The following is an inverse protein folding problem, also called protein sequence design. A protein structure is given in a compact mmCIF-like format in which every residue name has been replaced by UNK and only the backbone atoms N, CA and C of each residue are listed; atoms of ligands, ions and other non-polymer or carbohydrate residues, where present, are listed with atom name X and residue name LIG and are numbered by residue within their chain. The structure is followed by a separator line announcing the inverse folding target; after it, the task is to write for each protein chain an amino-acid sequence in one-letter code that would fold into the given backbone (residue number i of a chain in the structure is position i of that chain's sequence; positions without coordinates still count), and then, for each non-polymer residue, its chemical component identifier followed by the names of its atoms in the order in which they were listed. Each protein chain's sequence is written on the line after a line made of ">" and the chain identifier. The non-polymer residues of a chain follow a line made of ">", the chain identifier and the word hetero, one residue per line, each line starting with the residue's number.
data_IF_240889096829
#
_entry.id   IF_240889096829
#
_cell.length_a   1.000
_cell.length_b   1.000
_cell.length_c   1.000
_cell.angle_alpha   90.00
_cell.angle_beta   90.00
_cell.angle_gamma   90.00
#
_symmetry.space_group_name_H-M   'P 1'
#
loop_
_entity.id
_entity.type
_entity.pdbx_description
1 polymer ?
#
# COMPACT_ATOMS: atom_id res chain seq x y z
N UNK A 1 -6.67 15.61 -2.51
CA UNK A 1 -6.16 14.02 -2.09
C UNK A 1 -6.90 12.99 -2.60
N UNK A 2 -6.62 11.99 -2.68
CA UNK A 2 -6.79 11.04 -3.65
C UNK A 2 -7.60 10.06 -2.30
N UNK A 3 -9.01 9.45 -2.87
CA UNK A 3 -9.60 8.05 -2.37
C UNK A 3 -10.04 6.75 -2.68
N UNK A 4 -8.91 6.09 -2.06
CA UNK A 4 -8.89 4.63 -2.73
C UNK A 4 -10.03 3.70 -1.68
N UNK A 5 -9.78 2.06 -2.25
CA UNK A 5 -10.52 1.52 -1.54
C UNK A 5 -9.99 -0.25 -2.83
N UNK A 6 -10.05 -1.81 -1.14
CA UNK A 6 -9.33 -2.34 -1.52
C UNK A 6 -9.79 -3.61 -2.56
N UNK A 7 -9.17 -3.84 -3.58
CA UNK A 7 -9.11 -4.73 -4.34
C UNK A 7 -9.69 -6.21 -4.00
N UNK A 8 -10.71 -6.74 -4.11
CA UNK A 8 -10.90 -8.32 -3.88
C UNK A 8 -9.99 -9.30 -4.22
N UNK A 9 -8.76 -9.25 -3.86
CA UNK A 9 -7.67 -10.36 -4.53
C UNK A 9 -7.59 -11.55 -3.37
N UNK A 10 -8.63 -11.22 -2.31
CA UNK A 10 -8.30 -12.88 -1.32
C UNK A 10 -9.71 -13.03 -1.04
N UNK A 11 -9.64 -14.44 -0.34
CA UNK A 11 -11.01 -15.14 0.22
C UNK A 11 -11.96 -15.15 -0.94
N UNK A 12 -13.70 -15.49 -0.89
CA UNK A 12 -14.21 -16.18 -1.22
C UNK A 12 -14.93 -14.93 -3.01
N UNK A 13 -14.01 -13.26 -2.81
CA UNK A 13 -14.29 -12.45 -3.66
C UNK A 13 -12.92 -12.58 -4.79
N UNK A 14 -12.41 -13.29 -4.30
CA UNK A 14 -11.23 -12.80 -5.19
C UNK A 14 -11.45 -14.44 -6.29
N UNK A 15 -12.29 -13.82 -7.30
CA UNK A 15 -12.81 -13.96 -8.77
C UNK A 15 -12.71 -12.89 -9.59
N UNK A 16 -12.27 -13.78 -11.07
CA UNK A 16 -12.23 -12.25 -11.99
C UNK A 16 -13.57 -11.75 -12.02
N UNK A 17 -15.00 -12.11 -11.90
CA UNK A 17 -16.16 -11.27 -12.42
C UNK A 17 -15.90 -10.44 -11.01
N UNK A 18 -16.05 -10.64 -9.88
CA UNK A 18 -15.75 -9.84 -8.54
C UNK A 18 -15.05 -8.50 -8.63
N UNK A 19 -13.49 -9.08 -8.81
CA UNK A 19 -12.42 -8.30 -9.09
C UNK A 19 -12.88 -6.83 -9.97
N UNK A 20 -13.32 -7.69 -11.44
CA UNK A 20 -13.49 -6.47 -12.48
C UNK A 20 -15.16 -5.82 -12.36
N UNK A 21 -15.90 -6.56 -11.59
CA UNK A 21 -17.23 -5.59 -11.27
C UNK A 21 -16.86 -4.30 -10.11
N UNK A 22 -16.40 -4.99 -9.16
CA UNK A 22 -15.91 -3.64 -8.32
C UNK A 22 -14.57 -2.66 -8.53
N UNK A 23 -13.72 -2.97 -9.58
CA UNK A 23 -13.02 -1.65 -10.09
C UNK A 23 -13.92 -1.07 -10.86
N UNK A 24 -14.71 -1.73 -11.47
CA UNK A 24 -15.10 -0.88 -12.77
C UNK A 24 -16.60 0.22 -11.85
N UNK A 25 -17.28 -0.54 -11.27
CA UNK A 25 -18.32 -0.05 -10.15
C UNK A 25 -17.51 1.47 -9.56
N UNK A 26 -16.32 1.26 -8.48
CA UNK A 26 -15.06 2.38 -8.25
C UNK A 26 -14.95 3.34 -9.04
N UNK A 27 -14.37 2.65 -9.74
CA UNK A 27 -14.13 4.22 -11.37
C UNK A 27 -15.47 5.41 -11.93
N UNK A 28 -16.67 4.09 -11.66
CA UNK A 28 -17.74 4.92 -11.99
C UNK A 28 -18.08 5.24 -10.88
N UNK A 29 -18.51 5.16 -9.67
CA UNK A 29 -18.15 5.90 -8.35
C UNK A 29 -17.38 7.78 -8.32
N UNK A 30 -16.59 7.28 -8.76
CA UNK A 30 -15.23 8.56 -8.58
C UNK A 30 -14.47 8.01 -8.12
N UNK A 31 -14.35 6.67 -7.17
CA UNK A 31 -13.42 6.74 -6.56
C UNK A 31 -11.29 6.85 -7.06
N UNK A 32 -10.72 7.54 -6.41
CA UNK A 32 -9.53 7.45 -7.32
C UNK A 32 -8.08 6.13 -7.39
N UNK A 33 -8.46 5.18 -6.79
CA UNK A 33 -7.48 4.16 -6.60
C UNK A 33 -8.23 3.02 -6.01
N UNK A 34 -7.71 2.38 -6.59
CA UNK A 34 -7.33 0.36 -6.13
C UNK A 34 -6.21 0.08 -5.63
N UNK A 35 -6.35 -0.39 -4.16
CA UNK A 35 -5.39 -0.88 -3.50
C UNK A 35 -5.08 -2.62 -3.31
N UNK A 36 -4.02 -3.22 -3.80
CA UNK A 36 -3.81 -4.49 -3.52
C UNK A 36 -3.01 -4.79 -2.94
N UNK A 37 -3.70 -6.35 -2.05
CA UNK A 37 -3.22 -6.54 -1.54
C UNK A 37 -1.74 -7.61 -1.91
N UNK A 38 -0.80 -8.13 -0.93
CA UNK A 38 0.47 -8.85 -1.35
C UNK A 38 0.28 -10.33 -0.50
N UNK A 39 0.06 -11.30 -1.23
CA UNK A 39 0.77 -12.61 -0.64
C UNK A 39 0.82 -13.31 -1.83
N UNK A 40 1.73 -14.09 -1.75
CA UNK A 40 2.01 -15.13 -3.04
C UNK A 40 1.84 -16.68 -2.09
N UNK A 41 2.08 -17.50 -1.16
CA UNK A 41 1.82 -17.87 -0.99
C UNK A 41 1.20 -18.18 0.77
N UNK A 42 0.62 -18.84 1.24
CA UNK A 42 0.10 -19.06 2.79
C UNK A 42 0.37 -20.25 3.57
N UNK A 43 1.00 -20.44 4.18
CA UNK A 43 1.62 -21.29 5.26
C UNK A 43 0.53 -21.71 5.74
N UNK A 44 0.61 -23.13 5.49
CA UNK A 44 -0.41 -23.57 6.88
C UNK A 44 -0.55 -23.34 8.39
N UNK A 45 0.60 -23.77 8.29
CA UNK A 45 1.02 -23.55 10.07
C UNK A 45 2.25 -22.10 9.87
N UNK A 46 1.79 -21.19 11.01
CA UNK A 46 2.78 -19.92 11.23
C UNK A 46 2.96 -19.55 12.24
N UNK A 47 3.72 -19.47 12.48
CA UNK A 47 4.68 -18.95 14.40
C UNK A 47 5.03 -17.56 14.24
N UNK A 48 5.04 -16.74 12.52
CA UNK A 48 5.44 -15.45 12.53
C UNK A 48 4.03 -14.41 13.09
N UNK A 49 4.34 -13.77 13.80
CA UNK A 49 3.44 -12.48 14.77
C UNK A 49 2.79 -12.15 13.52
N UNK A 50 1.47 -11.60 13.17
CA UNK A 50 0.77 -10.53 12.48
C UNK A 50 1.06 -9.27 12.96
N UNK A 51 1.90 -8.29 12.51
CA UNK A 51 1.46 -6.94 12.92
C UNK A 51 0.75 -6.04 13.25
N UNK A 52 -0.55 -6.62 12.79
CA UNK A 52 -1.99 -5.43 12.86
C UNK A 52 -2.88 -6.03 13.66
N UNK A 53 -2.49 -7.16 14.31
CA UNK A 53 -3.85 -7.70 15.39
C UNK A 53 -2.83 -7.74 16.61
N UNK A 54 -3.57 -7.30 17.89
CA UNK A 54 -3.22 -6.98 18.85
C UNK A 54 -3.03 -8.73 19.63
N UNK A 55 -3.26 -9.67 19.27
CA UNK A 55 -3.19 -11.21 19.53
C UNK A 55 -2.11 -11.80 18.80
N UNK A 56 -1.62 -10.89 17.76
CA UNK A 56 -0.60 -11.61 16.47
C UNK A 56 -0.93 -12.34 15.80
N UNK A 57 -2.46 -12.78 15.87
CA UNK A 57 -2.62 -13.75 14.67
C UNK A 57 -3.15 -13.36 13.37
N UNK A 58 -2.62 -14.05 12.24
CA UNK A 58 -3.16 -13.53 11.17
C UNK A 58 -4.43 -13.95 10.83
N UNK A 59 -5.36 -13.44 10.11
CA UNK A 59 -6.76 -13.59 10.24
C UNK A 59 -7.25 -14.82 9.48
N UNK A 60 -8.06 -16.19 10.00
CA UNK A 60 -8.46 -17.10 9.46
C UNK A 60 -9.43 -16.82 7.97
N UNK A 61 -9.88 -15.90 8.00
CA UNK A 61 -10.55 -15.73 7.22
C UNK A 61 -9.80 -14.73 5.58
N UNK A 62 -8.08 -14.64 6.17
CA UNK A 62 -7.39 -14.50 5.30
C UNK A 62 -6.53 -15.31 4.50
N UNK A 63 -6.97 -17.13 5.27
CA UNK A 63 -6.58 -17.82 4.36
C UNK A 63 -7.80 -18.72 3.39
N UNK A 64 -6.69 -19.16 2.27
CA UNK A 64 -7.31 -19.24 1.02
C UNK A 64 -7.22 -18.49 -0.13
N UNK A 65 -7.92 -18.37 -1.04
CA UNK A 65 -7.91 -17.90 -2.81
C UNK A 65 -6.54 -16.39 -2.60
N UNK A 66 -5.86 -16.23 -2.89
CA UNK A 66 -5.04 -14.79 -2.86
C UNK A 66 -4.54 -14.69 -4.63
N UNK A 67 -4.95 -13.90 -5.39
CA UNK A 67 -4.54 -13.53 -6.37
C UNK A 67 -3.14 -12.83 -6.51
N UNK A 68 -2.34 -13.43 -7.06
CA UNK A 68 -1.15 -12.39 -7.62
C UNK A 68 -1.06 -11.01 -7.29
N UNK A 69 -0.76 -10.19 -6.84
CA UNK A 69 -0.31 -8.78 -6.81
C UNK A 69 -0.32 -8.20 -8.19
N UNK A 70 0.75 -8.55 -8.85
CA UNK A 70 1.15 -7.79 -9.44
C UNK A 70 0.48 -8.04 -11.33
N UNK A 71 -0.12 -9.57 -11.16
CA UNK A 71 -0.80 -9.64 -12.36
C UNK A 71 -1.92 -9.20 -12.14
N UNK A 72 -2.73 -9.33 -11.07
CA UNK A 72 -4.55 -8.56 -10.62
C UNK A 72 -4.14 -7.34 -10.98
N UNK A 73 -2.83 -6.67 -10.75
CA UNK A 73 -2.81 -5.00 -11.30
C UNK A 73 -3.23 -4.91 -12.74
N UNK A 74 -2.19 -5.69 -13.42
CA UNK A 74 -1.76 -5.69 -14.88
C UNK A 74 -3.60 -5.70 -15.58
N UNK A 75 -4.11 -6.96 -14.73
CA UNK A 75 -5.40 -7.30 -15.50
C UNK A 75 -6.39 -5.89 -15.09
N UNK A 76 -6.44 -5.51 -14.47
CA UNK A 76 -7.25 -4.30 -13.94
C UNK A 76 -6.31 -3.33 -14.39
N UNK A 77 -5.62 -2.78 -14.92
CA UNK A 77 -4.70 -1.57 -15.59
C UNK A 77 -5.99 -2.01 -17.15
N UNK A 78 -5.42 -2.93 -17.75
CA UNK A 78 -6.39 -3.10 -19.18
C UNK A 78 -8.11 -3.09 -19.61
N UNK A 79 -8.95 -3.39 -17.62
CA UNK A 79 -10.20 -3.24 -17.43
C UNK A 79 -10.93 -1.64 -17.27
N UNK A 80 -9.95 -0.96 -16.63
CA UNK A 80 -10.07 0.36 -16.27
C UNK A 80 -9.10 1.81 -17.07
N UNK A 81 -10.31 3.19 -16.97
CA UNK A 81 -9.00 3.94 -17.97
C UNK A 81 -8.89 5.38 -17.10
N UNK A 82 -9.45 5.41 -15.97
CA UNK A 82 -8.97 6.27 -14.89
C UNK A 82 -8.20 5.85 -13.18
N UNK A 83 -9.00 5.14 -13.30
CA UNK A 83 -8.80 4.45 -11.66
C UNK A 83 -7.48 4.32 -11.78
N UNK A 84 -6.12 4.65 -10.25
CA UNK A 84 -5.48 4.18 -10.57
C UNK A 84 -4.63 2.92 -9.43
N UNK A 85 -4.03 2.85 -9.60
CA UNK A 85 -3.32 1.29 -9.20
C UNK A 85 -2.28 1.49 -7.80
N UNK A 86 -2.13 0.95 -7.08
CA UNK A 86 -1.41 1.21 -5.95
C UNK A 86 -1.49 -0.51 -4.86
N UNK A 87 -0.33 -0.91 -5.33
CA UNK A 87 0.29 -1.48 -4.47
C UNK A 87 0.84 -1.67 -2.61
N UNK A 88 -0.61 -2.53 -2.28
CA UNK A 88 -1.06 -1.90 -0.60
C UNK A 88 -0.54 -3.03 0.34
N UNK A 89 0.56 -3.33 0.30
CA UNK A 89 1.79 -2.97 -0.19
C UNK A 89 2.59 -4.29 -0.56
N UNK A 90 3.31 -4.11 -2.03
CA UNK A 90 4.33 -5.02 -2.15
C UNK A 90 5.67 -5.98 -1.09
N UNK A 91 5.46 -6.78 -0.76
CA UNK A 91 6.53 -7.44 -0.14
C UNK A 91 7.38 -7.41 -1.09
N UNK A 92 8.72 -5.97 -0.80
CA UNK A 92 9.74 -5.79 -1.86
C UNK A 92 10.51 -7.39 -2.47
N UNK A 93 10.61 -8.32 -1.40
CA UNK A 93 12.01 -9.26 -0.93
C UNK A 93 11.27 -10.47 -1.78
N UNK A 94 9.70 -10.35 -1.71
CA UNK A 94 9.10 -11.44 -2.16
C UNK A 94 9.57 -12.33 -3.83
N UNK A 95 9.83 -11.32 -4.56
CA UNK A 95 10.23 -11.38 -5.86
C UNK A 95 11.82 -11.08 -6.51
N UNK A 96 12.29 -11.44 -7.71
CA UNK A 96 13.38 -10.81 -7.74
C UNK A 96 13.55 -9.48 -8.28
N UNK A 97 14.54 -8.42 -7.69
CA UNK A 97 14.37 -7.02 -8.03
C UNK A 97 14.64 -6.63 -9.41
N UNK A 98 14.86 -7.57 -10.53
CA UNK A 98 14.71 -7.41 -11.86
C UNK A 98 13.81 -7.28 -12.45
N UNK A 99 13.36 -8.94 -11.90
CA UNK A 99 11.98 -9.15 -12.59
C UNK A 99 10.81 -8.34 -11.97
N UNK A 100 11.00 -8.07 -10.93
CA UNK A 100 10.21 -7.04 -10.79
C UNK A 100 9.75 -5.75 -11.11
N UNK A 101 10.90 -5.12 -10.87
CA UNK A 101 11.09 -3.82 -11.62
C UNK A 101 10.43 -3.50 -13.21
N UNK A 102 10.73 -5.19 -13.69
CA UNK A 102 10.29 -5.50 -14.93
C UNK A 102 8.67 -5.29 -15.14
N UNK A 103 8.24 -5.83 -14.39
CA UNK A 103 6.82 -5.96 -14.13
C UNK A 103 6.25 -4.89 -13.57
N UNK A 104 6.09 -3.94 -12.92
CA UNK A 104 6.07 -2.43 -12.44
C UNK A 104 6.46 -1.61 -13.81
N UNK A 105 7.26 -1.64 -14.41
CA UNK A 105 7.16 -0.99 -15.37
C UNK A 105 6.44 -1.50 -16.45
N UNK A 106 6.05 -2.51 -17.17
CA UNK A 106 5.05 -2.84 -17.51
C UNK A 106 3.75 -2.51 -17.09
N UNK A 107 3.83 -2.36 -15.85
CA UNK A 107 2.05 -2.25 -15.63
C UNK A 107 2.02 -0.74 -15.90
N UNK A 108 3.06 -0.21 -15.50
CA UNK A 108 2.82 1.49 -15.62
C UNK A 108 2.70 1.96 -16.67
N UNK A 109 3.32 1.34 -18.19
CA UNK A 109 2.86 1.23 -19.32
C UNK A 109 1.82 1.15 -19.98
N UNK A 110 1.16 -0.33 -19.51
CA UNK A 110 0.23 -0.62 -19.62
C UNK A 110 -1.39 0.32 -19.18
N UNK A 111 -0.66 0.56 -18.21
CA UNK A 111 -2.05 1.60 -17.27
C UNK A 111 -2.05 3.26 -17.59
N UNK A 112 -0.89 3.50 -18.75
CA UNK A 112 -1.07 4.83 -19.00
C UNK A 112 -0.11 5.80 -18.16
N UNK A 113 0.68 5.61 -16.79
CA UNK A 113 0.90 5.97 -15.75
C UNK A 113 0.54 6.08 -14.59
N UNK A 114 -0.75 5.35 -14.63
CA UNK A 114 -1.49 5.07 -13.41
C UNK A 114 -0.99 4.38 -11.81
N UNK A 115 -0.07 4.18 -11.82
CA UNK A 115 0.64 2.87 -10.89
C UNK A 115 1.72 3.87 -10.18
N UNK A 116 1.58 3.62 -8.97
CA UNK A 116 2.06 3.79 -7.17
C UNK A 116 2.29 2.67 -6.67
N UNK A 117 3.83 2.96 -6.46
CA UNK A 117 3.94 1.29 -5.57
C UNK A 117 4.71 1.37 -4.54
N UNK A 118 3.12 0.73 -3.68
CA UNK A 118 3.39 0.79 -2.28
C UNK A 118 4.54 -0.29 -2.05
N UNK A 119 5.12 -0.02 -1.23
CA UNK A 119 6.72 -1.01 -0.75
C UNK A 119 6.55 -1.35 0.92
N UNK A 120 6.76 -2.84 1.07
CA UNK A 120 6.79 -3.02 2.66
C UNK A 120 7.92 -4.10 2.58
N UNK A 121 8.54 -4.39 3.76
CA UNK A 121 9.67 -5.32 3.79
C UNK A 121 9.56 -6.59 3.97
N UNK A 122 7.60 -6.80 4.38
CA UNK A 122 7.28 -8.32 4.52
C UNK A 122 7.13 -8.38 6.47
N UNK A 123 6.14 -9.40 6.66
CA UNK A 123 6.20 -9.85 7.91
C UNK A 123 6.42 -11.59 8.42
N UNK A 124 6.05 -11.79 6.79
CA UNK A 124 5.28 -13.52 7.29
C UNK A 124 6.58 -14.15 7.09
N UNK A 125 7.68 -14.64 7.97
CA UNK A 125 8.88 -15.45 7.64
C UNK A 125 8.29 -16.69 7.04
N UNK A 126 8.13 -17.44 7.40
CA UNK A 126 7.26 -19.04 6.66
C UNK A 126 6.99 -18.54 5.05
N UNK A 127 6.82 -17.61 4.59
CA UNK A 127 6.28 -17.31 2.78
C UNK A 127 7.52 -16.58 2.90
N UNK A 128 8.58 -16.23 3.54
CA UNK A 128 10.08 -15.95 2.90
C UNK A 128 11.21 -17.40 2.86
N UNK A 129 10.55 -18.07 3.68
CA UNK A 129 11.67 -19.27 3.20
C UNK A 129 10.75 -20.33 2.41
N UNK A 130 9.37 -20.37 1.62
CA UNK A 130 8.30 -21.08 0.80
C UNK A 130 8.76 -20.46 -0.56
N UNK A 131 8.77 -19.35 -0.33
CA UNK A 131 9.43 -18.52 -1.69
C UNK A 131 10.99 -18.63 -2.14
N UNK A 132 11.77 -19.27 -1.55
CA UNK A 132 13.35 -19.06 -1.41
C UNK A 132 13.81 -17.80 -1.63
N UNK A 133 13.65 -16.81 -0.60
CA UNK A 133 13.72 -15.55 -1.00
C UNK A 133 15.33 -15.19 -0.37
N UNK A 134 15.69 -14.24 -0.23
CA UNK A 134 17.06 -13.73 0.20
C UNK A 134 16.65 -13.99 2.12
N UNK A 135 17.39 -14.23 3.10
CA UNK A 135 16.96 -14.62 4.28
C UNK A 135 16.03 -13.19 5.43
N UNK A 136 14.84 -13.64 5.85
CA UNK A 136 13.93 -13.04 6.19
C UNK A 136 14.91 -11.87 7.36
N UNK A 137 15.56 -12.51 8.42
CA UNK A 137 16.01 -11.27 9.03
C UNK A 137 16.85 -10.22 7.98
N UNK A 138 17.31 -9.95 7.11
CA UNK A 138 18.13 -9.52 6.41
C UNK A 138 17.14 -8.64 5.43
N UNK A 139 15.51 -8.79 4.97
CA UNK A 139 15.14 -8.19 4.84
C UNK A 139 14.30 -6.40 4.35
N UNK A 140 14.57 -5.79 5.66
CA UNK A 140 14.71 -4.43 5.24
C UNK A 140 16.33 -4.15 4.23
N UNK A 141 17.19 -4.71 4.65
CA UNK A 141 18.50 -4.64 3.55
C UNK A 141 18.33 -4.87 2.30
N UNK A 142 17.27 -6.20 1.97
CA UNK A 142 17.52 -6.68 0.75
C UNK A 142 16.13 -5.24 0.21
N UNK A 143 15.41 -4.97 1.12
CA UNK A 143 14.24 -4.03 0.23
C UNK A 143 15.04 -2.81 0.22
N UNK A 144 16.03 -2.05 0.86
CA UNK A 144 16.65 -0.69 0.17
C UNK A 144 17.48 -1.05 -0.56
N UNK A 145 17.86 -2.49 -1.05
CA UNK A 145 18.82 -2.10 -2.15
C UNK A 145 17.99 -2.31 -3.55
N UNK A 146 17.20 -3.13 -3.37
CA UNK A 146 15.70 -3.47 -4.69
C UNK A 146 15.30 -1.78 -4.75
N UNK A 147 15.26 -1.22 -3.98
CA UNK A 147 14.44 0.10 -4.41
C UNK A 147 15.52 0.66 -5.37
N UNK A 148 16.89 0.52 -4.94
CA UNK A 148 17.74 1.59 -5.62
C UNK A 148 18.18 0.59 -6.69
N UNK A 149 18.02 -0.28 -6.94
CA UNK A 149 18.59 -1.30 -8.35
C UNK A 149 16.86 -1.22 -9.37
N UNK A 150 15.76 -0.69 -8.39
CA UNK A 150 14.87 -0.55 -9.31
C UNK A 150 14.90 1.15 -10.23
N UNK A 151 15.45 1.81 -9.38
CA UNK A 151 15.36 3.54 -9.60
C UNK A 151 16.68 3.56 -10.73
N UNK A 152 17.75 2.67 -10.45
CA UNK A 152 18.89 2.59 -11.98
C UNK A 152 17.96 1.68 -12.69
N UNK A 153 17.54 0.68 -13.13
CA UNK A 153 16.68 0.04 -13.87
C UNK A 153 15.92 0.41 -15.29
N UNK A 154 14.89 1.73 -13.78
CA UNK A 154 13.95 2.80 -14.46
C UNK A 154 14.73 4.38 -15.14
N UNK A 155 15.71 4.35 -14.88
CA UNK A 155 15.87 6.02 -15.40
C UNK A 155 17.40 6.03 -15.65
N UNK A 156 18.19 5.24 -15.68
CA UNK A 156 19.34 4.91 -16.24
C UNK A 156 19.29 4.18 -17.81
N UNK A 157 20.18 4.75 -18.97
CA UNK A 157 19.89 4.32 -20.27
C UNK A 157 20.50 3.37 -20.30
N UNK A 158 21.88 3.22 -19.52
CA UNK A 158 22.93 1.73 -19.24
C UNK A 158 23.02 1.72 -17.91
N UNK A 159 21.91 0.74 -17.50
CA UNK A 159 21.48 0.59 -16.10
C UNK A 159 22.84 -0.48 -15.52
N UNK A 160 23.32 -0.02 -14.45
CA UNK A 160 24.23 -0.76 -13.95
C UNK A 160 24.22 -0.77 -12.78
N UNK A 161 24.19 -1.98 -11.49
CA UNK A 161 23.97 -1.64 -10.21
C UNK A 161 25.59 -2.86 -9.59
N UNK A 162 25.29 -2.47 -8.47
CA UNK A 162 26.55 -3.42 -7.73
C UNK A 162 25.60 -3.52 -6.12
N UNK A 163 25.20 -4.22 -5.79
CA UNK A 163 25.01 -4.88 -4.90
C UNK A 163 25.39 -6.35 -3.61
N UNK A 164 25.23 -6.26 -2.90
CA UNK A 164 25.43 -7.87 -2.03
C UNK A 164 23.76 -8.67 -2.44
N UNK A 165 22.60 -7.95 -2.83
CA UNK A 165 21.64 -8.83 -2.98
C UNK A 165 21.34 -8.70 -4.70
N UNK A 166 21.44 -7.70 -5.35
CA UNK A 166 21.70 -7.48 -6.96
C UNK A 166 22.98 -7.51 -7.86
N UNK A 167 22.75 -7.60 -8.84
CA UNK A 167 24.07 -7.07 -9.23
C UNK A 167 23.53 -7.50 -11.17
N UNK A 168 24.06 -6.39 -11.89
CA UNK A 168 23.72 -6.13 -12.81
C UNK A 168 24.69 -5.54 -13.73
N UNK A 169 25.01 -5.52 -14.89
CA UNK A 169 25.46 -5.12 -15.86
C UNK A 169 25.71 -5.12 -17.37
N UNK A 170 25.33 -4.00 -18.26
CA UNK A 170 25.24 -4.21 -19.53
C UNK A 170 24.22 -4.95 -20.31
N UNK A 171 23.59 -4.33 -19.32
CA UNK A 171 21.53 -5.11 -19.89
C UNK A 171 20.91 -3.68 -20.19
N UNK A 172 19.73 -4.04 -21.36
CA UNK A 172 19.27 -3.52 -22.29
C UNK A 172 17.74 -3.77 -21.00
N UNK A 173 17.45 -2.62 -20.57
CA UNK A 173 15.98 -2.39 -19.53
C UNK A 173 15.14 -1.55 -20.41
N UNK A 174 14.40 -1.93 -21.22
CA UNK A 174 12.92 -1.42 -22.01
C UNK A 174 11.39 -2.22 -22.06
N UNK A 175 10.42 -1.87 -21.76
CA UNK A 175 10.24 -0.04 -21.85
C UNK A 175 10.50 0.47 -20.34
N UNK A 176 11.31 2.00 -20.36
CA UNK A 176 10.90 2.49 -19.11
C UNK A 176 9.22 2.41 -18.68
N UNK A 177 9.49 3.09 -17.36
CA UNK A 177 8.15 3.40 -17.21
C UNK A 177 7.50 4.46 -17.85
N UNK A 178 6.36 4.93 -18.06
CA UNK A 178 5.28 5.90 -18.20
C UNK A 178 5.90 7.03 -17.50
N UNK A 179 5.23 7.00 -16.45
CA UNK A 179 6.03 8.12 -15.68
C UNK A 179 7.17 8.42 -15.23
N UNK A 180 7.50 9.67 -15.28
CA UNK A 180 8.73 10.25 -15.07
C UNK A 180 9.08 11.03 -13.78
N UNK A 181 10.41 10.72 -12.80
CA UNK A 181 11.15 9.95 -13.76
C UNK A 181 10.95 8.30 -13.52
N UNK A 182 10.00 7.61 -12.40
CA UNK A 182 9.05 6.71 -12.56
C UNK A 182 7.95 6.56 -11.57
N UNK A 183 7.56 5.49 -11.46
CA UNK A 183 6.76 5.03 -10.69
C UNK A 183 6.24 5.63 -8.97
N UNK A 184 5.72 6.49 -8.65
CA UNK A 184 6.19 6.74 -7.02
C UNK A 184 6.56 5.67 -6.35
N UNK A 185 7.41 5.65 -5.43
CA UNK A 185 7.73 4.31 -4.58
C UNK A 185 7.22 5.36 -2.97
N UNK A 186 5.99 4.48 -2.44
CA UNK A 186 5.46 4.75 -1.17
C UNK A 186 5.71 3.72 -0.44
N UNK A 187 6.71 4.04 0.96
CA UNK A 187 6.88 3.23 1.91
C UNK A 187 5.98 3.03 2.85
N UNK A 188 5.53 1.96 3.47
CA UNK A 188 4.97 1.43 4.23
C UNK A 188 5.56 0.80 5.45
N UNK A 189 4.78 0.81 6.77
CA UNK A 189 5.14 0.74 8.00
C UNK A 189 4.53 1.71 8.44
N UNK A 190 5.29 1.80 10.35
CA UNK A 190 5.08 2.91 11.61
C UNK A 190 6.06 2.43 12.23
N UNK A 191 6.90 1.78 12.35
CA UNK A 191 8.25 1.31 12.97
C UNK A 191 9.23 2.52 12.33
N UNK A 192 10.13 3.40 13.69
CA UNK A 192 11.20 3.36 12.97
C UNK A 192 12.47 3.04 11.93
N UNK A 193 12.66 1.79 11.82
CA UNK A 193 13.36 2.21 9.89
C UNK A 193 12.15 1.88 9.61
N UNK A 194 10.67 1.93 9.45
CA UNK A 194 10.16 2.34 8.07
C UNK A 194 10.12 3.06 7.69
N UNK A 195 10.01 4.34 8.95
CA UNK A 195 10.52 6.06 8.87
C UNK A 195 11.56 6.47 8.21
N UNK A 196 12.60 6.08 9.20
CA UNK A 196 13.69 5.87 8.09
C UNK A 196 14.16 5.89 6.71
N UNK A 197 13.47 4.90 6.37
CA UNK A 197 13.20 4.41 4.97
C UNK A 197 12.48 5.19 4.14
N UNK A 198 11.68 5.34 4.36
CA UNK A 198 10.68 6.55 3.50
C UNK A 198 11.36 8.05 3.50
N UNK A 199 11.67 8.27 4.97
CA UNK A 199 12.67 9.55 4.82
C UNK A 199 13.65 9.75 3.38
N UNK A 200 14.78 8.50 3.54
CA UNK A 200 15.59 8.41 2.54
C UNK A 200 15.46 7.86 1.16
N UNK A 201 14.34 7.06 1.21
CA UNK A 201 13.64 6.43 0.00
C UNK A 201 12.86 6.42 -0.62
N UNK A 202 11.98 6.70 0.10
CA UNK A 202 10.10 7.24 -0.04
C UNK A 202 10.55 8.37 -0.93
N UNK A 203 9.46 8.31 -1.76
CA UNK A 203 8.28 9.15 -2.90
C UNK A 203 7.16 9.74 -1.95
N UNK A 204 6.95 8.95 -0.81
CA UNK A 204 5.76 9.18 -0.54
C UNK A 204 5.88 7.91 0.85
N UNK A 205 5.15 7.99 1.93
CA UNK A 205 4.75 7.44 3.24
C UNK A 205 3.45 6.76 3.40
N UNK A 206 3.19 5.74 3.56
CA UNK A 206 2.02 5.09 3.97
C UNK A 206 1.66 3.87 4.65
N UNK A 207 1.50 4.54 6.03
CA UNK A 207 1.26 3.70 7.53
C UNK A 207 -0.05 3.21 7.34
N UNK A 208 -0.15 2.31 7.93
CA UNK A 208 -2.12 1.70 8.59
C UNK A 208 -2.14 1.99 9.74
N UNK A 209 -4.03 2.33 9.84
CA UNK A 209 -3.97 2.85 11.12
C UNK A 209 -3.84 2.17 12.22
N UNK A 210 -3.79 0.73 12.35
CA UNK A 210 -4.38 -0.16 13.20
C UNK A 210 -3.18 -1.17 13.95
N UNK A 211 -1.55 -0.56 13.72
CA UNK A 211 -0.89 -1.38 14.36
C UNK A 211 -0.99 -1.15 15.34
N UNK A 212 -0.59 -2.33 16.38
CA UNK A 212 -1.29 -1.58 17.88
C UNK A 212 0.36 -1.06 18.36
N UNK A 213 1.62 -2.20 18.01
CA UNK A 213 2.41 -1.36 18.70
C UNK A 213 3.02 -0.31 18.12
N UNK A 214 2.39 0.52 17.27
CA UNK A 214 2.93 1.99 16.51
C UNK A 214 1.29 2.25 16.15
N UNK A 215 0.57 2.89 16.90
CA UNK A 215 -0.77 3.14 16.54
C UNK A 215 -0.80 4.29 16.33
N UNK A 216 -1.35 4.76 14.52
CA UNK A 216 -1.71 5.71 14.17
C UNK A 216 -3.20 6.29 14.25
N UNK A 217 -3.65 5.90 14.62
CA UNK A 217 -5.50 5.86 14.88
C UNK A 217 -5.78 7.16 15.91
N UNK A 218 -5.40 8.06 15.69
CA UNK A 218 -5.85 9.17 15.76
C UNK A 218 -4.60 10.44 15.42
N UNK A 219 -5.76 11.79 15.42
CA UNK A 219 -4.82 12.92 14.17
C UNK A 219 -3.78 13.42 15.25
N UNK A 220 -3.49 13.33 16.58
CA UNK A 220 -2.45 13.57 17.25
C UNK A 220 -1.09 12.75 16.91
N UNK A 221 -1.70 11.35 17.19
CA UNK A 221 -0.30 10.50 16.80
C UNK A 221 -0.23 10.30 15.55
N UNK A 222 -1.12 10.45 14.44
CA UNK A 222 -0.33 10.28 13.04
C UNK A 222 0.13 11.98 12.72
N UNK A 223 -0.13 13.14 13.45
CA UNK A 223 0.37 14.32 13.10
C UNK A 223 1.71 13.95 13.74
N UNK A 224 2.13 13.84 14.77
CA UNK A 224 3.43 13.25 15.48
C UNK A 224 4.36 12.61 14.61
N UNK A 225 3.97 11.78 14.19
CA UNK A 225 4.59 10.23 12.96
C UNK A 225 5.11 11.55 12.45
N UNK A 226 4.46 11.90 11.19
CA UNK A 226 4.43 13.10 10.20
C UNK A 226 5.82 14.09 10.48
N UNK A 227 5.91 14.91 11.46
CA UNK A 227 6.55 15.77 12.06
C UNK A 227 7.73 14.78 12.20
N UNK A 228 7.86 13.84 13.04
CA UNK A 228 9.00 12.69 12.69
C UNK A 228 9.74 12.19 11.56
N UNK A 229 8.58 11.88 10.52
CA UNK A 229 9.37 11.60 9.55
C UNK A 229 10.03 13.09 8.66
N UNK A 230 9.47 14.01 8.84
CA UNK A 230 10.07 15.54 8.35
C UNK A 230 10.87 15.50 8.80
N UNK A 231 11.93 15.24 10.02
CA UNK A 231 12.84 15.72 10.36
C UNK A 231 13.82 14.72 10.28
N UNK A 232 13.81 13.31 9.91
CA UNK A 232 14.21 12.09 9.50
C UNK A 232 14.86 12.52 8.00
N UNK A 233 13.67 13.23 6.92
CA UNK A 233 13.88 13.57 5.67
C UNK A 233 15.22 14.17 5.84
N UNK A 234 15.05 15.53 6.70
CA UNK A 234 16.27 16.95 6.42
C UNK A 234 17.19 15.77 6.97
N UNK A 235 17.39 15.30 8.33
CA UNK A 235 18.72 14.88 8.56
C UNK A 235 19.47 14.05 7.83
N UNK A 236 18.33 13.26 6.48
CA UNK A 236 19.19 12.76 5.28
C UNK A 236 19.45 13.49 4.19
N UNK A 237 19.15 15.16 4.14
CA UNK A 237 19.51 15.82 3.15
C UNK A 237 18.32 16.11 2.50
N UNK A 238 17.02 15.81 2.94
CA UNK A 238 15.78 15.73 1.53
C UNK A 238 15.02 16.61 1.84
N UNK A 239 14.68 17.22 1.27
CA UNK A 239 13.20 17.87 1.22
C UNK A 239 12.02 17.45 2.03
N UNK A 240 11.66 17.54 2.92
CA UNK A 240 10.37 16.80 3.78
C UNK A 240 9.40 17.29 2.94
N UNK A 241 9.09 18.00 2.17
CA UNK A 241 7.78 18.39 1.54
C UNK A 241 7.41 17.58 0.24
N UNK A 242 8.58 16.88 -0.01
CA UNK A 242 8.51 16.19 -1.28
C UNK A 242 8.05 14.85 -1.49
N UNK A 243 7.71 14.61 0.34
CA UNK A 243 7.20 13.28 0.58
C UNK A 243 6.06 13.00 1.17
N UNK A 244 5.38 12.91 -0.18
CA UNK A 244 4.03 12.22 -0.04
C UNK A 244 3.30 11.46 1.26
N UNK A 245 1.87 12.22 1.70
CA UNK A 245 1.58 11.66 2.98
C UNK A 245 0.43 10.25 2.73
N UNK A 246 -0.03 9.36 2.94
CA UNK A 246 -0.64 8.42 2.86
C UNK A 246 -1.26 7.59 4.23
N UNK A 247 -2.44 7.27 4.05
CA UNK A 247 -3.55 6.68 5.37
C UNK A 247 -4.06 5.77 4.86
N UNK A 248 -3.50 4.73 5.32
CA UNK A 248 -4.64 3.52 5.46
C UNK A 248 -5.62 3.20 6.45
N UNK A 249 -6.60 2.94 6.13
CA UNK A 249 -7.86 3.32 7.23
C UNK A 249 -8.68 1.60 7.06
N UNK A 250 -8.03 0.53 7.57
CA UNK A 250 -8.67 -0.57 7.05
C UNK A 250 -10.15 -0.71 7.65
N UNK A 251 -10.42 -0.25 9.24
CA UNK A 251 -11.32 0.06 10.25
C UNK A 251 -12.01 1.39 9.97
N UNK A 252 -13.22 1.39 9.85
CA UNK A 252 -12.93 3.54 9.75
C UNK A 252 -15.17 3.02 10.39
N UNK A 253 -15.45 4.27 10.46
CA UNK A 253 -17.14 4.55 10.55
C UNK A 253 -17.70 3.75 12.05
N UNK A 254 -18.88 3.37 11.66
CA UNK A 254 -19.38 2.26 12.65
C UNK A 254 -18.97 1.29 12.72
N UNK A 255 -17.79 0.68 11.99
CA UNK A 255 -17.27 -0.81 12.37
C UNK A 255 -15.76 -0.34 13.40
N UNK A 256 -15.60 0.83 13.38
CA UNK A 256 -13.93 0.99 14.08
C UNK A 256 -14.63 1.12 15.68
N UNK A 257 -13.87 0.50 16.25
CA UNK A 257 -13.81 0.85 17.84
C UNK A 257 -13.73 2.36 18.04
N UNK A 258 -14.66 3.59 18.27
CA UNK A 258 -14.77 4.55 18.40
C UNK A 258 -13.76 5.79 19.46
N UNK A 259 -13.59 5.06 20.06
CA UNK A 259 -12.60 5.77 21.56
C UNK A 259 -11.40 4.50 21.31
N UNK A 260 -9.99 5.08 21.92
CA UNK A 260 -8.86 4.22 22.55
C UNK A 260 -8.92 3.66 23.38
N UNK A 261 -7.76 3.07 24.42
CA UNK A 261 -7.74 2.78 25.69
C UNK A 261 -7.70 4.00 26.64
N UNK A 262 -7.08 4.96 26.25
CA UNK A 262 -6.97 6.35 26.92
C UNK A 262 -8.33 7.26 26.39
N UNK A 263 -9.13 6.87 25.60
CA UNK A 263 -10.43 7.88 25.64
C UNK A 263 -10.72 8.23 24.85
N UNK A 264 -9.43 8.56 23.82
CA UNK A 264 -9.39 9.44 22.63
C UNK A 264 -10.28 8.79 21.58
N UNK A 265 -10.74 9.78 20.96
CA UNK A 265 -11.49 9.48 19.65
C UNK A 265 -10.55 9.05 18.32
N UNK A 266 -10.85 7.31 18.33
CA UNK A 266 -10.25 7.65 16.53
C UNK A 266 -10.77 7.90 15.31
N UNK A 267 -9.24 8.25 14.47
CA UNK A 267 -9.56 8.98 13.26
C UNK A 267 -10.24 8.00 12.36
N UNK A 268 -10.86 8.59 11.83
CA UNK A 268 -12.24 8.11 11.05
C UNK A 268 -13.08 7.11 11.35
N UNK A 269 -13.22 7.28 12.46
CA UNK A 269 -14.69 6.17 13.38
C UNK A 269 -15.37 6.96 13.35
N UNK A 270 -16.85 6.72 13.94
CA UNK A 270 -18.03 7.26 14.24
C UNK A 270 -19.09 7.12 13.34
N UNK A 271 -19.83 8.76 13.14
CA UNK A 271 -20.97 8.83 11.76
C UNK A 271 -20.29 9.14 10.72
N UNK A 272 -20.79 9.37 9.56
CA UNK A 272 -20.49 10.40 8.12
C UNK A 272 -20.01 11.13 8.47
N UNK A 273 -21.04 12.28 9.32
CA UNK A 273 -20.41 13.82 9.27
C UNK A 273 -18.77 13.81 9.87
N UNK A 274 -18.62 12.76 10.96
CA UNK A 274 -17.00 12.89 11.83
C UNK A 274 -16.12 12.13 10.57
N UNK A 275 -16.64 10.92 10.30
CA UNK A 275 -15.17 10.72 8.75
C UNK A 275 -14.93 11.99 8.17
N UNK A 276 -16.08 12.34 7.09
CA UNK A 276 -16.27 13.98 6.71
C UNK A 276 -14.78 15.15 7.38
N UNK A 277 -15.19 15.49 8.60
CA UNK A 277 -14.36 15.92 9.33
C UNK A 277 -13.09 15.20 9.31
N UNK A 278 -12.62 14.45 9.77
CA UNK A 278 -11.65 13.94 9.69
C UNK A 278 -10.76 13.95 8.24
N UNK A 279 -11.67 13.62 7.09
CA UNK A 279 -11.05 13.58 5.75
C UNK A 279 -10.40 14.96 5.88
N UNK A 280 -11.08 16.04 5.82
CA UNK A 280 -10.95 17.44 5.98
C UNK A 280 -9.82 17.65 6.53
N UNK A 281 -9.81 17.27 7.73
CA UNK A 281 -8.52 17.53 8.95
C UNK A 281 -7.02 17.03 8.48
N UNK A 282 -7.27 15.77 7.73
CA UNK A 282 -5.78 14.79 6.99
C UNK A 282 -5.53 15.42 5.53
N UNK A 283 -6.67 16.36 4.79
CA UNK A 283 -6.12 17.47 3.67
C UNK A 283 -5.80 18.57 4.22
N UNK A 284 -5.92 19.29 5.35
CA UNK A 284 -5.48 20.12 5.94
C UNK A 284 -4.03 19.64 6.31
N UNK A 285 -3.64 19.08 6.66
CA UNK A 285 -2.26 18.30 7.20
C UNK A 285 -1.79 18.00 5.55
N UNK A 286 -2.13 17.98 4.27
CA UNK A 286 -1.29 17.77 3.39
C UNK A 286 -0.97 16.17 2.63
N UNK A 287 -2.40 15.26 3.75
CA UNK A 287 -2.42 13.91 3.35
C UNK A 287 -3.46 14.14 1.82
N UNK A 288 -1.98 12.90 1.17
CA UNK A 288 -1.96 13.14 -0.81
C UNK A 288 -3.28 12.22 -0.60
N UNK A 289 -3.47 10.78 -0.24
CA UNK A 289 -4.25 9.73 -0.28
C UNK A 289 -4.84 9.21 0.99
N UNK A 290 -5.66 8.66 0.81
CA UNK A 290 -6.68 7.92 2.15
C UNK A 290 -7.35 6.33 1.38
N UNK A 291 -7.43 5.11 1.91
CA UNK A 291 -8.11 4.00 1.58
C UNK A 291 -8.23 3.72 2.31
N UNK A 292 -9.83 2.98 2.53
CA UNK A 292 -10.66 2.48 3.30
C UNK A 292 -11.58 0.70 2.72
N UNK A 293 -11.36 0.02 3.88
CA UNK A 293 -11.97 -1.06 3.32
C UNK A 293 -13.47 -0.85 3.28
N UNK A 294 -13.81 -1.76 2.03
CA UNK A 294 -15.01 -1.53 1.45
C UNK A 294 -15.91 -2.51 0.99
N UNK A 295 -15.07 -3.95 1.28
CA UNK A 295 -15.49 -4.95 0.70
C UNK A 295 -16.71 -5.64 2.09
N UNK A 296 -17.90 -6.05 1.52
CA UNK A 296 -18.84 -6.79 2.05
C UNK A 296 -18.81 -8.32 1.73
N UNK A 297 -19.70 -9.50 2.20
CA UNK A 297 -19.63 -10.60 2.25
C UNK A 297 -19.83 -11.00 0.70
N UNK A 298 -20.81 -10.13 -0.17
CA UNK A 298 -20.83 -10.33 -1.16
C UNK A 298 -20.38 -9.39 -2.34
N UNK A 299 -20.22 -9.35 -3.63
CA UNK A 299 -20.55 -8.22 -4.73
C UNK A 299 -21.23 -7.14 -5.16
N UNK A 300 -22.29 -7.59 -4.04
CA UNK A 300 -23.33 -6.60 -3.92
C UNK A 300 -23.56 -5.90 -2.68
N UNK A 301 -23.11 -6.54 -2.02
CA UNK A 301 -22.72 -5.93 -0.21
C UNK A 301 -21.31 -4.83 -0.75
N UNK A 302 -20.51 -4.83 -1.59
CA UNK A 302 -19.23 -4.15 -1.61
C UNK A 302 -19.70 -3.00 -2.08
N UNK A 303 -20.68 -3.12 -3.56
CA UNK A 303 -21.44 -1.98 -4.19
C UNK A 303 -22.10 -1.34 -3.35
N UNK A 304 -22.84 -1.41 -2.55
CA UNK A 304 -23.73 -1.42 -1.60
C UNK A 304 -23.14 0.00 -0.48
N UNK A 305 -21.76 -0.84 -0.45
CA UNK A 305 -21.10 0.12 1.18
C UNK A 305 -20.40 0.80 0.23
N UNK A 306 -19.85 0.86 -0.69
CA UNK A 306 -18.86 1.92 -1.44
C UNK A 306 -20.13 3.09 -1.97
N UNK A 307 -21.25 2.86 -2.82
CA UNK A 307 -22.49 3.94 -3.01
C UNK A 307 -23.00 4.67 -1.59
N UNK A 308 -23.23 3.76 -0.44
CA UNK A 308 -23.11 4.54 0.74
C UNK A 308 -22.09 5.86 1.34
N UNK A 309 -21.29 4.92 1.24
CA UNK A 309 -19.65 5.50 1.41
C UNK A 309 -19.28 6.85 0.52
N UNK A 310 -19.95 6.94 -0.70
CA UNK A 310 -19.59 7.73 -1.89
C UNK A 310 -21.12 9.16 -1.53
N UNK A 311 -22.18 8.72 -1.15
CA UNK A 311 -23.16 9.15 -0.65
C UNK A 311 -23.15 10.21 0.53
N UNK A 312 -23.03 9.06 1.69
CA UNK A 312 -23.24 9.73 2.77
C UNK A 312 -21.79 10.51 3.98
N UNK A 313 -20.59 9.75 2.91
CA UNK A 313 -19.12 10.03 3.56
C UNK A 313 -18.61 11.64 2.65
N UNK A 314 -18.21 11.16 1.69
CA UNK A 314 -17.33 11.88 0.61
C UNK A 314 -18.80 13.25 0.00
N UNK A 315 -20.08 12.72 0.19
CA UNK A 315 -20.69 14.23 -0.57
C UNK A 315 -20.68 15.20 0.62
N UNK A 316 -19.59 14.82 1.48
CA UNK A 316 -19.90 16.34 2.68
C UNK A 316 -18.39 16.46 2.61
N UNK A 317 -16.62 15.90 2.01
CA UNK A 317 -15.54 16.23 1.97
C UNK A 317 -15.71 17.25 1.45
#
# INVERSE_FOLDING_TARGET
>A
MLIGFNAPTRGPLATVESLVTIALAGEALGFDYLAFSDHVVIPEDIESRYPYAATGEFPTGARGDWQEQLIAAAFIAGKTSRLRLMTSIMVVPHRPAVLTAKMLATIDVLSAGRLTVGCGVGWLEEEFEALGTPPFAERGAVTDEYLAAFRALWTEDKPRFEGRYVRFADVIFSPKPAQKPHPPLWIGGESEPALRRAARLGDGWYPIAVNPRHPLDTLPRYRDAVARLRRLAAEAGRDPSRIALGYRCPKHGAAAQLRTAEGERRLLAGTPAELAADLRSLREMGVAAVDFELSGATVGATLENMKRFRGEVLALV
#
